data_IF_426332290499
#
_entry.id   IF_426332290499
#
_cell.length_a   1.000
_cell.length_b   1.000
_cell.length_c   1.000
_cell.angle_alpha   90.00
_cell.angle_beta   90.00
_cell.angle_gamma   90.00
#
_symmetry.space_group_name_H-M   'P 1'
#
loop_
_entity.id
_entity.type
_entity.pdbx_description
1 polymer ?
#
# COMPACT_ATOMS: atom_id res chain seq x y z
N UNK A 1 6.15 -8.08 -15.35
CA UNK A 1 5.57 -9.21 -14.39
C UNK A 1 5.75 -9.37 -13.30
N UNK A 2 5.01 -9.27 -12.41
CA UNK A 2 4.80 -8.75 -10.85
C UNK A 2 6.07 -9.86 -10.07
N UNK A 3 7.28 -9.06 -9.72
CA UNK A 3 7.77 -9.99 -8.94
C UNK A 3 8.01 -9.53 -7.37
N UNK A 4 9.36 -10.40 -6.96
CA UNK A 4 9.49 -9.95 -5.26
C UNK A 4 9.36 -9.08 -4.74
N UNK A 5 9.69 -7.87 -5.86
CA UNK A 5 9.91 -6.40 -4.88
C UNK A 5 8.57 -5.78 -5.24
N UNK A 6 8.01 -6.14 -6.72
CA UNK A 6 6.28 -5.21 -6.32
C UNK A 6 5.73 -6.25 -4.88
N UNK A 7 5.56 -7.35 -5.03
CA UNK A 7 5.86 -7.82 -3.35
C UNK A 7 5.95 -7.43 -2.27
N UNK A 8 7.16 -7.48 -1.94
CA UNK A 8 7.47 -6.33 -0.61
C UNK A 8 6.66 -5.03 -0.72
N UNK A 9 6.67 -3.85 -1.85
CA UNK A 9 6.29 -2.97 -1.77
C UNK A 9 4.49 -2.99 -1.51
N UNK A 10 4.08 -3.79 -1.93
CA UNK A 10 2.47 -4.10 -1.68
C UNK A 10 2.24 -4.28 -0.19
N UNK A 11 3.29 -5.61 0.61
CA UNK A 11 3.64 -5.55 2.02
C UNK A 11 3.84 -4.52 2.56
N UNK A 12 4.91 -3.48 2.42
CA UNK A 12 5.41 -2.45 2.82
C UNK A 12 4.11 -1.24 3.10
N UNK A 13 3.17 -1.19 2.10
CA UNK A 13 2.21 0.10 1.89
C UNK A 13 1.21 -1.02 2.63
N UNK A 14 0.84 -2.20 2.97
CA UNK A 14 0.01 -2.55 4.46
C UNK A 14 1.01 -2.34 5.70
N UNK A 15 1.98 -2.70 5.58
CA UNK A 15 2.56 -2.27 7.22
C UNK A 15 2.45 -0.95 7.72
N UNK A 16 3.25 -0.06 7.05
CA UNK A 16 3.04 1.54 7.05
C UNK A 16 1.72 1.70 7.19
N UNK A 17 0.58 1.54 6.77
CA UNK A 17 -0.83 1.66 6.81
C UNK A 17 -1.47 0.99 8.72
N UNK A 18 -0.50 0.01 8.64
CA UNK A 18 -1.15 -0.59 10.06
C UNK A 18 -0.48 0.46 11.35
N UNK A 19 0.72 0.55 10.87
CA UNK A 19 1.82 1.11 11.94
C UNK A 19 1.07 2.20 12.27
N UNK A 20 0.97 3.22 11.53
CA UNK A 20 0.20 4.69 11.27
C UNK A 20 -1.08 4.45 12.04
N UNK A 21 -1.95 3.32 11.91
CA UNK A 21 -2.97 3.15 12.48
C UNK A 21 -3.29 3.34 13.86
N UNK A 22 -2.25 2.05 14.02
CA UNK A 22 -1.60 1.69 15.83
C UNK A 22 -1.31 2.94 16.39
N UNK A 23 -0.30 3.34 15.53
CA UNK A 23 0.23 4.91 16.34
C UNK A 23 -0.65 5.64 16.82
N UNK A 24 -1.85 6.05 16.06
CA UNK A 24 -2.75 6.88 16.22
C UNK A 24 -3.86 6.45 17.23
N UNK A 25 -3.72 4.62 17.85
CA UNK A 25 -4.98 4.45 18.52
C UNK A 25 -6.54 4.29 17.90
N UNK A 26 -6.48 4.75 16.07
CA UNK A 26 -7.78 4.91 15.55
C UNK A 26 -7.57 4.84 13.61
N UNK A 27 -8.83 4.52 13.39
CA UNK A 27 -8.60 4.42 11.67
C UNK A 27 -8.75 3.03 11.38
N UNK A 28 -8.88 2.99 10.19
CA UNK A 28 -9.74 1.77 9.22
C UNK A 28 -8.57 0.76 9.05
N UNK A 29 -8.00 0.10 9.34
CA UNK A 29 -6.83 -1.08 8.99
C UNK A 29 -7.25 -1.87 7.21
N UNK A 30 -9.11 -2.54 7.45
CA UNK A 30 -9.35 -3.24 6.51
C UNK A 30 -9.12 -2.74 5.19
N UNK A 31 -9.08 -1.40 5.06
CA UNK A 31 -9.00 -1.30 3.49
C UNK A 31 -7.59 -1.09 2.72
N UNK A 32 -6.27 -0.58 3.65
CA UNK A 32 -5.41 -0.71 3.08
C UNK A 32 -4.75 -1.96 3.13
N UNK A 33 -5.71 -2.56 3.68
CA UNK A 33 -4.57 -4.00 3.84
C UNK A 33 -5.39 -5.19 2.45
N UNK A 34 -6.54 -5.02 2.33
CA UNK A 34 -7.24 -5.50 0.58
C UNK A 34 -6.63 -4.18 -0.55
N UNK A 35 -7.12 -2.96 -0.55
CA UNK A 35 -6.52 -2.27 -1.91
C UNK A 35 -5.08 -1.82 -1.57
N UNK A 36 -4.05 -2.41 -1.33
CA UNK A 36 -2.60 -2.30 -1.41
C UNK A 36 -1.78 -2.60 -2.53
N UNK A 37 -2.58 -3.62 -3.11
CA UNK A 37 -2.01 -4.35 -4.76
C UNK A 37 -2.56 -3.72 -5.18
N UNK A 38 -3.96 -2.69 -5.61
CA UNK A 38 -4.72 -2.35 -6.62
C UNK A 38 -3.99 -0.79 -6.59
N UNK A 39 -3.60 -0.10 -5.23
CA UNK A 39 -2.85 0.86 -4.99
C UNK A 39 -1.45 1.15 -5.30
N UNK A 40 -0.89 0.21 -5.55
CA UNK A 40 0.57 -0.02 -5.89
C UNK A 40 0.27 -0.34 -7.35
N UNK A 41 -0.54 -0.71 -8.27
CA UNK A 41 -0.71 -1.19 -9.78
C UNK A 41 -1.26 0.33 -10.04
N UNK A 42 -1.76 1.01 -9.67
CA UNK A 42 -2.48 2.34 -10.09
C UNK A 42 -1.16 2.99 -10.32
N UNK A 43 -0.32 3.38 -9.06
CA UNK A 43 0.42 4.38 -8.83
C UNK A 43 1.96 4.21 -9.15
N UNK A 44 2.27 2.74 -9.60
CA UNK A 44 3.40 2.47 -10.00
C UNK A 44 3.58 2.13 -12.12
N UNK A 45 2.16 2.21 -12.24
CA UNK A 45 2.40 1.36 -13.63
C UNK A 45 0.94 2.42 -14.42
N UNK A 46 0.50 3.49 -13.66
CA UNK A 46 -0.91 3.99 -14.71
C UNK A 46 -0.36 5.20 -14.38
N UNK A 47 -0.29 5.71 -13.30
CA UNK A 47 -0.62 7.31 -12.47
C UNK A 47 0.72 8.12 -13.05
N UNK A 48 0.53 8.94 -13.80
CA UNK A 48 1.83 9.69 -14.30
C UNK A 48 1.63 10.86 -13.55
N UNK A 49 2.19 11.33 -12.67
CA UNK A 49 1.96 12.24 -11.90
C UNK A 49 3.62 12.51 -11.47
N UNK A 50 3.70 14.02 -11.19
CA UNK A 50 5.61 14.28 -10.90
C UNK A 50 5.46 14.27 -9.41
N UNK A 51 5.95 13.07 -8.77
CA UNK A 51 5.76 13.56 -7.34
C UNK A 51 6.37 15.16 -6.96
#
# INVERSE_FOLDING_TARGET
>A
MFDKVDQLAVNSIRTLSMDAIQKANSGHPGLPLGAAPMAYTLWSRFFKCKP
#
